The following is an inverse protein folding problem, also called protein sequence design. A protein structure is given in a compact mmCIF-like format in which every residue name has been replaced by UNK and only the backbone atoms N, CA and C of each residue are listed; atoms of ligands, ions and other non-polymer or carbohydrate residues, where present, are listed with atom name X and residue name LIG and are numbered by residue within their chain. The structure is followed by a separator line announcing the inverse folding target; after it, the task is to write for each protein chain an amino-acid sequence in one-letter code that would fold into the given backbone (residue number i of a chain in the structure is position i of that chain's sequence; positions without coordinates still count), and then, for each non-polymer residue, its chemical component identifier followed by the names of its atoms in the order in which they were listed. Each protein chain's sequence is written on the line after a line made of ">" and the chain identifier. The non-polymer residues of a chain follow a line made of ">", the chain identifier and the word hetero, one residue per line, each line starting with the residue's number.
data_IF_113060982277
#
_entry.id   IF_113060982277
#
_cell.length_a   1.000
_cell.length_b   1.000
_cell.length_c   1.000
_cell.angle_alpha   90.00
_cell.angle_beta   90.00
_cell.angle_gamma   90.00
#
_symmetry.space_group_name_H-M   'P 1'
#
loop_
_entity.id
_entity.type
_entity.pdbx_description
1 polymer ?
#
# COMPACT_ATOMS: atom_id res chain seq x y z
N UNK A 1 -0.05 23.39 -4.89
CA UNK A 1 0.26 24.08 -5.72
C UNK A 1 -1.47 24.98 -6.05
N UNK A 2 -1.37 26.30 -5.64
CA UNK A 2 -2.22 27.17 -5.88
C UNK A 2 -3.09 26.82 -7.29
N UNK A 3 -3.99 26.50 -7.42
CA UNK A 3 -4.49 26.54 -8.75
C UNK A 3 -5.10 28.17 -9.34
N UNK A 4 -4.10 28.61 -9.44
CA UNK A 4 -4.67 30.42 -9.96
C UNK A 4 -5.64 30.15 -11.32
N UNK A 5 -5.55 29.39 -12.63
CA UNK A 5 -6.26 29.16 -13.39
C UNK A 5 -8.02 29.44 -12.69
N UNK A 6 -8.54 28.28 -11.55
CA UNK A 6 -9.99 27.84 -11.29
C UNK A 6 -9.87 29.24 -10.54
N UNK A 7 -9.26 30.11 -10.08
CA UNK A 7 -9.30 31.29 -9.20
C UNK A 7 -9.96 32.43 -10.01
N UNK A 8 -8.82 32.57 -11.32
CA UNK A 8 -9.02 33.58 -12.34
C UNK A 8 -10.17 33.90 -13.17
N UNK A 9 -10.93 32.36 -13.25
CA UNK A 9 -12.12 31.94 -13.63
C UNK A 9 -13.50 31.88 -13.44
N UNK A 10 -12.99 32.11 -12.02
CA UNK A 10 -14.39 32.65 -10.93
C UNK A 10 -14.58 33.76 -10.64
N UNK A 11 -13.70 34.94 -10.79
CA UNK A 11 -13.67 36.05 -10.77
C UNK A 11 -14.12 36.80 -12.00
N UNK A 12 -13.53 36.10 -13.12
CA UNK A 12 -13.84 36.72 -14.80
C UNK A 12 -15.66 36.11 -14.83
N UNK A 13 -16.11 35.14 -14.31
CA UNK A 13 -17.79 34.52 -14.09
C UNK A 13 -18.74 35.74 -13.66
N UNK A 14 -17.72 36.12 -12.25
CA UNK A 14 -18.54 37.50 -11.02
C UNK A 14 -18.81 38.54 -12.09
N UNK A 15 -17.68 39.06 -12.64
CA UNK A 15 -17.54 40.03 -13.38
C UNK A 15 -18.35 40.39 -14.47
N UNK A 16 -18.42 38.72 -15.54
CA UNK A 16 -19.49 38.81 -16.31
C UNK A 16 -21.22 39.09 -15.91
N UNK A 17 -21.27 38.27 -15.16
CA UNK A 17 -22.49 38.41 -14.39
C UNK A 17 -23.17 39.94 -14.04
N UNK A 18 -22.04 40.49 -13.67
CA UNK A 18 -22.35 41.88 -13.47
C UNK A 18 -22.33 42.65 -14.17
N UNK A 19 -21.72 42.23 -15.53
CA UNK A 19 -21.92 43.52 -16.55
C UNK A 19 -23.18 43.13 -17.49
N UNK A 20 -23.92 42.03 -17.02
CA UNK A 20 -25.43 41.41 -17.96
C UNK A 20 -26.16 41.95 -17.21
N UNK A 21 -25.56 41.98 -15.80
CA UNK A 21 -26.60 42.84 -14.63
C UNK A 21 -27.17 44.34 -15.22
N UNK A 22 -26.06 44.98 -15.43
CA UNK A 22 -26.09 46.06 -16.19
C UNK A 22 -26.59 47.06 -17.66
N UNK A 23 -26.45 45.49 -18.61
CA UNK A 23 -26.81 45.68 -19.82
C UNK A 23 -28.32 45.46 -19.19
N UNK A 24 -29.09 44.31 -18.63
CA UNK A 24 -30.25 44.43 -18.62
C UNK A 24 -30.84 44.97 -18.33
N UNK A 25 -30.73 46.12 -17.02
CA UNK A 25 -30.84 47.54 -16.40
C UNK A 25 -31.22 48.86 -17.89
N UNK A 26 -30.62 48.42 -18.48
CA UNK A 26 -30.25 49.36 -19.54
C UNK A 26 -31.20 48.95 -21.03
N UNK A 27 -32.11 47.31 -20.84
CA UNK A 27 -32.77 46.79 -21.35
C UNK A 27 -34.20 46.64 -20.71
N UNK A 28 -34.51 47.73 -20.17
CA UNK A 28 -36.13 47.74 -20.09
C UNK A 28 -36.81 48.82 -21.05
N UNK A 29 -37.83 47.88 -21.87
CA UNK A 29 -38.23 48.70 -22.54
C UNK A 29 -39.06 50.05 -22.27
N UNK A 30 -38.60 51.68 -23.12
CA UNK A 30 -39.82 52.39 -22.88
C UNK A 30 -40.89 52.06 -24.03
N UNK A 31 -41.99 51.21 -23.81
CA UNK A 31 -42.91 50.83 -24.56
C UNK A 31 -44.73 51.68 -23.97
N UNK A 32 -44.93 52.71 -24.31
CA UNK A 32 -45.92 53.42 -24.34
C UNK A 32 -47.29 53.30 -23.93
N UNK A 33 -47.56 53.14 -22.70
CA UNK A 33 -48.94 53.63 -21.95
C UNK A 33 -49.35 54.95 -21.61
N UNK A 34 -49.97 55.43 -22.40
CA UNK A 34 -50.63 56.94 -22.07
C UNK A 34 -51.76 55.98 -21.19
N UNK A 35 -52.38 56.71 -19.86
CA UNK A 35 -53.17 56.85 -19.01
C UNK A 35 -53.04 56.74 -17.83
N UNK A 36 -52.53 57.98 -16.43
CA UNK A 36 -52.87 57.94 -15.14
C UNK A 36 -51.40 57.16 -14.02
N UNK A 37 -50.84 57.86 -13.57
CA UNK A 37 -49.70 57.29 -12.47
C UNK A 37 -48.21 57.33 -12.87
N UNK A 38 -47.81 58.18 -13.23
CA UNK A 38 -46.27 58.38 -13.14
C UNK A 38 -45.53 56.65 -12.91
N UNK A 39 -44.59 55.97 -13.34
CA UNK A 39 -44.21 54.79 -13.10
C UNK A 39 -43.21 55.33 -11.82
N UNK A 40 -43.73 55.14 -10.51
CA UNK A 40 -43.45 55.94 -9.59
C UNK A 40 -41.99 55.73 -9.69
N UNK A 41 -41.05 56.99 -9.80
CA UNK A 41 -39.54 56.87 -8.99
C UNK A 41 -39.47 56.13 -7.67
N UNK A 42 -40.00 56.52 -7.09
CA UNK A 42 -40.28 54.95 -5.69
C UNK A 42 -40.03 53.82 -5.68
N UNK A 43 -41.23 53.44 -6.62
CA UNK A 43 -41.34 51.98 -7.28
C UNK A 43 -39.44 51.65 -7.73
N UNK A 44 -39.43 52.46 -8.83
CA UNK A 44 -38.17 52.10 -9.43
C UNK A 44 -36.77 52.34 -8.11
N UNK A 45 -36.83 53.42 -7.31
CA UNK A 45 -35.57 53.38 -6.48
C UNK A 45 -35.66 52.39 -5.33
N UNK A 46 -36.68 51.89 -5.04
CA UNK A 46 -37.01 50.71 -3.78
C UNK A 46 -36.02 49.55 -5.13
N UNK A 47 -36.82 49.28 -5.94
CA UNK A 47 -36.21 47.57 -6.53
C UNK A 47 -34.79 47.82 -6.97
N UNK A 48 -34.41 48.99 -7.30
CA UNK A 48 -33.13 49.11 -7.32
C UNK A 48 -32.14 49.03 -6.28
N UNK A 49 -32.45 49.43 -5.27
CA UNK A 49 -31.69 49.91 -4.05
C UNK A 49 -32.10 48.28 -3.36
N UNK A 50 -33.18 47.58 -3.72
CA UNK A 50 -32.96 45.96 -3.34
C UNK A 50 -32.06 45.07 -4.11
N UNK A 51 -31.70 45.30 -4.90
CA UNK A 51 -31.33 44.54 -6.05
C UNK A 51 -29.56 45.48 -5.88
N UNK A 52 -29.05 46.28 -5.82
CA UNK A 52 -27.76 46.87 -5.35
C UNK A 52 -27.89 46.24 -3.86
N UNK A 53 -28.09 46.07 -2.90
CA UNK A 53 -28.15 45.68 -1.72
C UNK A 53 -28.06 43.86 -1.80
N UNK A 54 -29.11 43.20 -2.73
CA UNK A 54 -28.85 41.71 -3.70
C UNK A 54 -27.29 41.26 -3.63
N UNK A 55 -27.35 42.74 -4.43
CA UNK A 55 -25.45 42.19 -5.16
C UNK A 55 -24.07 42.37 -4.12
N UNK A 56 -24.61 43.08 -3.34
CA UNK A 56 -23.49 43.82 -2.28
C UNK A 56 -23.92 42.94 -1.24
N UNK A 57 -24.54 41.73 -0.75
CA UNK A 57 -24.54 40.83 0.18
C UNK A 57 -23.74 39.66 -1.15
N UNK A 58 -24.23 39.24 -1.85
CA UNK A 58 -23.53 38.39 -2.80
C UNK A 58 -22.19 38.42 -2.58
N UNK A 59 -21.83 39.81 -3.07
CA UNK A 59 -20.15 40.28 -3.28
C UNK A 59 -19.67 39.90 -1.87
N UNK A 60 -20.11 40.57 -0.99
CA UNK A 60 -19.62 40.12 1.00
C UNK A 60 -19.84 38.22 1.34
N UNK A 61 -20.68 37.71 0.68
CA UNK A 61 -20.67 36.30 0.73
C UNK A 61 -19.54 35.68 -0.17
N UNK A 62 -19.15 36.06 -0.79
CA UNK A 62 -18.46 35.89 -1.83
C UNK A 62 -16.99 35.95 -1.04
N UNK A 63 -16.36 37.19 -0.75
CA UNK A 63 -15.50 38.04 0.17
C UNK A 63 -15.18 36.66 1.48
N UNK A 64 -16.34 36.52 1.79
CA UNK A 64 -16.70 35.62 3.09
C UNK A 64 -15.80 34.20 2.61
N UNK A 65 -16.30 33.78 1.82
CA UNK A 65 -15.91 32.62 0.97
C UNK A 65 -14.39 32.40 1.02
N UNK A 66 -14.04 33.87 0.08
CA UNK A 66 -12.52 33.40 -0.42
C UNK A 66 -11.95 33.99 0.95
N UNK A 67 -12.16 34.38 1.52
CA UNK A 67 -11.18 34.57 3.26
C UNK A 67 -10.87 33.61 3.90
N UNK A 68 -12.13 32.19 3.93
CA UNK A 68 -12.12 31.55 4.30
C UNK A 68 -11.57 30.40 3.86
N UNK A 69 -10.95 30.60 2.31
CA UNK A 69 -10.94 29.48 1.74
C UNK A 69 -8.72 30.01 1.72
N UNK A 70 -8.74 31.32 2.04
CA UNK A 70 -7.04 32.05 2.37
C UNK A 70 -7.09 31.47 3.68
N UNK A 71 -7.94 31.45 4.58
CA UNK A 71 -7.30 31.31 6.31
C UNK A 71 -6.93 29.74 6.18
N UNK A 72 -8.01 28.55 5.09
CA UNK A 72 -7.72 27.58 5.09
C UNK A 72 -6.09 27.19 4.50
N UNK A 73 -5.65 28.41 3.63
CA UNK A 73 -4.86 28.57 2.52
C UNK A 73 -3.35 29.33 3.87
N UNK A 74 -3.46 29.76 4.05
CA UNK A 74 -2.49 30.78 5.38
C UNK A 74 -2.57 30.28 6.87
N UNK A 75 -3.54 29.66 7.14
CA UNK A 75 -2.98 28.25 8.25
C UNK A 75 -1.98 28.25 7.57
N UNK A 76 -0.74 28.63 8.51
CA UNK A 76 0.70 27.47 8.51
C UNK A 76 -0.01 26.37 9.11
N UNK A 77 -0.37 25.66 7.66
CA UNK A 77 0.00 23.91 7.93
C UNK A 77 1.08 24.04 8.13
N UNK A 78 1.44 23.95 9.82
CA UNK A 78 2.78 23.45 10.57
C UNK A 78 2.81 22.20 9.87
N UNK A 79 3.80 21.82 9.22
CA UNK A 79 4.57 20.50 8.77
C UNK A 79 4.98 20.58 10.41
N UNK A 80 3.86 20.04 11.02
CA UNK A 80 3.68 19.00 12.18
C UNK A 80 4.88 17.70 11.61
N UNK A 81 5.67 18.33 11.76
CA UNK A 81 7.29 17.50 11.81
C UNK A 81 6.78 16.08 11.80
N UNK A 82 6.79 15.08 11.07
CA UNK A 82 6.11 13.53 11.79
C UNK A 82 6.76 13.26 12.69
N UNK A 83 7.73 13.78 12.97
CA UNK A 83 8.18 13.29 14.95
C UNK A 83 7.33 13.82 15.69
N UNK A 84 5.80 13.42 15.54
CA UNK A 84 5.32 13.24 17.26
C UNK A 84 4.89 11.80 17.40
N UNK A 85 5.36 10.86 16.76
CA UNK A 85 5.05 9.48 16.60
C UNK A 85 6.16 8.90 17.32
N UNK A 86 5.95 8.80 18.51
CA UNK A 86 6.68 7.12 18.99
C UNK A 86 8.17 7.60 18.94
N UNK A 87 8.90 8.30 20.39
CA UNK A 87 10.62 8.32 20.59
C UNK A 87 10.01 7.12 22.08
N UNK A 88 10.88 6.26 21.49
CA UNK A 88 11.10 4.51 21.82
C UNK A 88 10.18 3.60 21.04
N UNK A 89 10.30 3.85 19.67
CA UNK A 89 10.22 2.58 18.91
C UNK A 89 11.01 1.37 18.72
N UNK A 90 11.13 0.78 19.76
CA UNK A 90 11.70 -0.73 19.39
C UNK A 90 11.04 -1.39 18.27
N UNK A 91 11.40 -1.44 17.02
CA UNK A 91 11.92 -2.09 16.08
C UNK A 91 11.93 -3.34 16.08
N UNK A 92 10.84 -4.07 16.09
CA UNK A 92 10.91 -5.29 16.30
C UNK A 92 11.03 -5.70 14.81
N UNK A 93 11.80 -7.13 14.80
CA UNK A 93 12.23 -8.14 13.69
C UNK A 93 10.43 -8.68 13.16
N UNK A 94 9.93 -8.61 13.61
CA UNK A 94 8.76 -9.81 13.87
C UNK A 94 7.72 -9.22 12.79
N UNK A 95 7.30 -10.15 11.91
CA UNK A 95 6.35 -10.16 10.93
C UNK A 95 4.92 -9.72 11.32
N UNK A 96 4.16 -8.66 10.51
CA UNK A 96 3.22 -8.08 10.30
C UNK A 96 1.92 -9.48 10.43
N UNK A 97 1.02 -9.63 11.52
CA UNK A 97 0.56 -11.02 11.79
C UNK A 97 -0.71 -11.12 10.50
N UNK A 98 -0.39 -11.65 9.52
CA UNK A 98 -1.18 -11.79 8.50
C UNK A 98 -2.20 -13.77 8.12
N UNK A 99 -0.98 -14.20 8.50
CA UNK A 99 -1.17 -15.51 8.51
C UNK A 99 -1.16 -16.48 6.90
N UNK A 100 0.29 -16.89 6.93
CA UNK A 100 0.30 -17.03 5.42
C UNK A 100 -0.02 -16.55 4.26
N UNK A 101 -0.63 -17.24 3.70
CA UNK A 101 -1.38 -16.39 2.34
C UNK A 101 -0.70 -16.99 1.17
N UNK A 102 1.10 -17.09 1.31
CA UNK A 102 1.76 -18.39 0.66
C UNK A 102 1.17 -19.62 -0.37
N UNK A 103 1.98 -19.89 -1.39
CA UNK A 103 1.75 -21.37 -1.52
C UNK A 103 2.88 -22.32 -0.74
N UNK A 104 2.38 -22.63 0.32
CA UNK A 104 3.24 -23.90 0.80
C UNK A 104 3.13 -25.31 -0.43
N UNK A 105 4.51 -25.69 -0.71
CA UNK A 105 4.46 -26.85 -1.95
C UNK A 105 4.90 -27.89 -1.25
N UNK A 106 5.22 -28.29 -0.20
CA UNK A 106 5.67 -29.66 0.38
C UNK A 106 5.52 -29.70 2.20
N UNK A 107 5.35 -30.47 2.97
CA UNK A 107 5.02 -31.03 4.17
C UNK A 107 5.82 -31.81 4.44
N UNK A 108 6.58 -32.11 5.58
CA UNK A 108 7.47 -33.18 5.80
C UNK A 108 7.53 -33.50 7.44
N UNK A 109 7.08 -34.83 7.80
CA UNK A 109 7.03 -34.79 8.94
C UNK A 109 8.36 -35.90 9.54
N UNK A 110 9.33 -35.88 10.52
CA UNK A 110 10.55 -36.64 10.80
C UNK A 110 9.43 -38.12 10.93
N UNK A 111 9.83 -39.26 10.67
CA UNK A 111 9.55 -40.56 10.54
C UNK A 111 9.42 -40.85 12.24
N UNK A 112 10.45 -40.86 12.73
CA UNK A 112 10.78 -41.11 14.25
C UNK A 112 10.79 -40.17 15.45
N UNK A 113 10.73 -38.87 15.70
CA UNK A 113 10.46 -37.38 16.29
C UNK A 113 9.45 -37.11 16.33
N UNK A 114 8.13 -37.00 17.26
CA UNK A 114 7.41 -36.54 17.47
C UNK A 114 7.14 -35.11 17.38
N UNK A 115 6.56 -34.46 16.37
CA UNK A 115 6.05 -33.22 16.20
C UNK A 115 7.18 -32.46 15.57
N UNK A 116 8.16 -32.83 14.81
CA UNK A 116 9.41 -32.11 14.06
C UNK A 116 8.62 -32.05 12.93
N UNK A 117 7.98 -31.19 12.25
CA UNK A 117 7.54 -31.56 11.26
C UNK A 117 8.34 -29.86 10.45
N UNK A 118 8.68 -30.35 9.01
CA UNK A 118 8.84 -28.89 7.75
C UNK A 118 8.20 -28.67 6.98
N UNK A 119 7.87 -27.66 6.37
CA UNK A 119 7.50 -27.01 5.18
C UNK A 119 8.44 -26.57 4.10
N UNK A 120 7.86 -26.64 2.99
CA UNK A 120 8.50 -25.71 1.97
C UNK A 120 7.96 -25.16 1.25
N UNK A 121 8.15 -23.75 0.50
CA UNK A 121 7.16 -22.84 0.18
C UNK A 121 7.94 -22.45 -1.36
N UNK A 122 7.29 -22.17 -2.11
CA UNK A 122 7.50 -21.78 -3.89
C UNK A 122 8.85 -20.62 -3.74
N UNK A 123 8.44 -19.53 -3.13
CA UNK A 123 8.80 -18.01 -2.88
C UNK A 123 9.53 -17.44 -1.70
N UNK A 124 9.05 -18.10 -0.61
CA UNK A 124 8.84 -17.48 1.16
C UNK A 124 10.12 -18.46 1.94
N UNK A 125 10.68 -19.47 1.58
CA UNK A 125 11.91 -20.26 2.22
C UNK A 125 11.37 -21.07 2.70
N UNK A 126 11.79 -21.40 3.69
CA UNK A 126 11.68 -22.95 4.56
C UNK A 126 11.25 -22.57 6.12
N UNK A 127 10.41 -23.33 6.68
CA UNK A 127 9.92 -23.27 8.43
C UNK A 127 10.11 -24.56 8.99
N UNK A 128 10.53 -24.61 10.01
CA UNK A 128 10.26 -25.81 10.98
C UNK A 128 8.88 -25.27 12.13
N UNK A 129 8.26 -26.43 12.41
CA UNK A 129 7.05 -26.47 13.54
C UNK A 129 7.63 -26.49 15.12
N UNK A 130 7.09 -25.27 15.61
CA UNK A 130 7.22 -25.42 16.92
C UNK A 130 6.11 -25.62 17.74
N UNK A 131 6.03 -26.95 18.23
CA UNK A 131 4.86 -27.35 19.36
C UNK A 131 4.85 -26.45 20.20
N UNK A 132 5.75 -26.22 21.08
CA UNK A 132 5.99 -25.50 22.32
C UNK A 132 5.16 -24.05 22.14
N UNK A 133 5.28 -23.34 20.97
CA UNK A 133 4.41 -22.15 20.71
C UNK A 133 3.64 -21.99 19.50
N UNK A 134 3.04 -22.98 19.22
CA UNK A 134 1.87 -23.20 18.08
C UNK A 134 2.14 -22.57 16.81
N UNK A 135 3.85 -22.49 16.31
CA UNK A 135 4.00 -21.50 15.12
C UNK A 135 5.19 -22.21 14.73
N UNK A 136 5.11 -21.87 12.76
CA UNK A 136 6.09 -21.88 12.20
C UNK A 136 7.49 -21.12 12.26
N UNK A 137 8.65 -21.56 12.37
CA UNK A 137 9.21 -20.79 12.35
C UNK A 137 10.43 -20.51 11.38
N UNK A 138 10.71 -19.47 10.78
CA UNK A 138 11.79 -19.32 9.32
C UNK A 138 12.58 -19.84 9.52
N UNK A 139 13.37 -20.71 8.75
CA UNK A 139 14.68 -21.18 8.87
C UNK A 139 15.70 -20.30 7.35
N UNK A 140 15.22 -19.93 6.55
CA UNK A 140 16.44 -19.15 5.76
C UNK A 140 16.41 -17.52 6.06
N UNK A 141 15.76 -17.21 7.03
CA UNK A 141 15.63 -15.06 7.43
C UNK A 141 17.07 -15.10 7.32
N UNK A 142 18.15 -15.39 7.78
CA UNK A 142 19.61 -14.53 7.80
C UNK A 142 20.12 -14.99 6.37
N UNK A 143 19.87 -15.32 5.12
CA UNK A 143 20.04 -15.11 3.89
C UNK A 143 19.98 -13.99 3.51
N UNK A 144 20.98 -13.46 2.76
CA UNK A 144 20.91 -11.90 2.54
C UNK A 144 20.07 -11.91 0.92
N UNK A 145 19.39 -10.64 1.27
CA UNK A 145 18.46 -10.47 -0.17
C UNK A 145 19.48 -10.57 -1.93
N UNK A 146 20.44 -10.62 -1.19
CA UNK A 146 21.54 -11.10 -2.96
C UNK A 146 21.62 -12.37 -3.08
N UNK A 147 21.04 -13.52 -1.68
CA UNK A 147 21.13 -14.75 -2.32
C UNK A 147 19.25 -15.16 -2.62
N UNK A 148 18.46 -14.40 -2.59
CA UNK A 148 17.21 -14.42 -2.52
C UNK A 148 16.41 -15.56 -3.59
N UNK A 149 17.19 -16.13 -4.61
CA UNK A 149 16.85 -17.33 -5.57
C UNK A 149 16.82 -18.27 -4.72
N UNK A 150 17.63 -18.21 -3.02
CA UNK A 150 17.63 -19.14 -2.40
C UNK A 150 16.27 -19.92 -1.47
N UNK A 151 15.33 -18.57 -1.51
CA UNK A 151 14.17 -18.90 -0.53
C UNK A 151 13.08 -19.65 -1.34
N UNK A 152 13.81 -20.66 -2.66
CA UNK A 152 12.64 -21.37 -3.38
C UNK A 152 13.20 -22.50 -2.71
N UNK A 153 11.56 -23.41 -2.25
CA UNK A 153 12.00 -24.32 -1.59
C UNK A 153 11.82 -25.44 -2.90
N UNK A 154 12.70 -26.05 -3.12
CA UNK A 154 12.64 -27.31 -4.49
C UNK A 154 12.29 -28.52 -3.77
N UNK A 155 13.14 -28.91 -2.89
CA UNK A 155 13.03 -30.14 -1.83
C UNK A 155 13.82 -30.07 -0.76
N UNK A 156 13.01 -31.35 0.15
CA UNK A 156 13.61 -31.20 1.63
C UNK A 156 13.83 -32.50 2.32
N UNK A 157 15.05 -32.85 2.40
CA UNK A 157 14.64 -33.99 3.62
C UNK A 157 15.48 -33.95 4.81
N UNK A 158 15.22 -35.09 5.27
CA UNK A 158 15.41 -35.50 6.93
C UNK A 158 15.99 -36.23 7.19
N UNK A 159 17.09 -36.54 7.50
CA UNK A 159 17.84 -38.22 7.83
C UNK A 159 17.13 -38.73 9.32
N UNK A 160 16.60 -39.81 8.90
CA UNK A 160 15.73 -40.74 9.93
C UNK A 160 16.24 -41.16 11.05
N UNK A 161 17.61 -41.06 10.69
CA UNK A 161 18.72 -41.57 12.37
C UNK A 161 19.32 -40.75 12.82
N UNK A 162 18.88 -39.35 12.27
CA UNK A 162 19.59 -38.51 13.25
C UNK A 162 18.64 -36.88 12.69
N UNK A 163 17.47 -36.77 13.79
CA UNK A 163 16.49 -35.72 14.09
C UNK A 163 17.12 -34.39 13.66
N UNK A 164 17.90 -34.00 13.70
CA UNK A 164 18.98 -32.88 14.00
C UNK A 164 19.74 -32.73 12.73
N UNK A 165 19.65 -33.45 11.47
CA UNK A 165 19.88 -33.49 10.40
C UNK A 165 18.82 -33.18 9.37
N UNK A 166 18.98 -32.10 9.08
CA UNK A 166 18.20 -32.06 7.75
C UNK A 166 18.57 -31.06 6.45
N UNK A 167 18.50 -31.50 5.33
CA UNK A 167 19.04 -30.84 4.27
C UNK A 167 17.76 -30.23 3.35
N UNK A 168 18.18 -29.15 2.30
CA UNK A 168 17.35 -28.33 1.76
C UNK A 168 18.30 -28.40 0.54
N UNK A 169 17.11 -28.23 -0.59
CA UNK A 169 17.18 -27.81 -2.05
C UNK A 169 16.64 -26.50 -2.27
N UNK A 170 17.84 -25.75 -2.11
CA UNK A 170 16.96 -24.28 -2.44
C UNK A 170 17.71 -23.74 -3.43
N UNK A 171 16.56 -22.85 -4.58
CA UNK A 171 16.71 -22.26 -5.70
C UNK A 171 14.64 -22.09 -6.24
N UNK A 172 14.75 -20.54 -6.48
CA UNK A 172 13.44 -20.34 -7.16
C UNK A 172 13.09 -20.68 -8.62
N UNK A 173 14.34 -20.01 -9.50
CA UNK A 173 14.12 -20.07 -10.75
C UNK A 173 15.65 -20.52 -11.22
N UNK A 174 15.37 -21.70 -12.85
CA UNK A 174 16.36 -22.26 -13.47
C UNK A 174 17.23 -20.72 -14.00
N UNK A 175 16.92 -20.00 -14.64
CA UNK A 175 17.08 -18.40 -15.31
C UNK A 175 18.14 -17.65 -13.86
N UNK A 176 17.94 -17.91 -13.03
CA UNK A 176 18.34 -17.04 -12.03
C UNK A 176 19.98 -17.41 -11.47
N UNK A 177 20.30 -17.04 -10.39
CA UNK A 177 22.03 -17.47 -9.87
C UNK A 177 21.30 -19.24 -9.42
N UNK A 178 22.52 -20.26 -9.50
CA UNK A 178 22.35 -21.40 -9.69
C UNK A 178 21.48 -21.62 -8.20
N UNK A 179 20.77 -22.81 -8.06
CA UNK A 179 20.40 -23.26 -6.71
C UNK A 179 21.51 -23.63 -5.76
N UNK A 180 21.20 -24.63 -4.86
CA UNK A 180 22.27 -25.42 -4.23
C UNK A 180 21.43 -26.25 -3.21
N UNK A 181 22.47 -27.01 -2.76
CA UNK A 181 22.53 -27.84 -1.58
C UNK A 181 22.82 -27.05 -0.07
N UNK A 182 21.73 -27.41 0.90
CA UNK A 182 22.49 -27.38 1.94
C UNK A 182 21.98 -28.26 2.95
N UNK A 183 23.26 -28.49 4.22
CA UNK A 183 22.85 -29.50 5.34
C UNK A 183 22.65 -28.00 6.74
N UNK A 184 21.71 -28.89 7.40
CA UNK A 184 21.72 -28.23 8.86
C UNK A 184 22.26 -29.44 9.95
N UNK A 185 22.84 -29.05 11.00
CA UNK A 185 22.88 -30.53 11.90
C UNK A 185 22.16 -29.75 13.55
N UNK A 186 21.56 -28.80 13.48
CA UNK A 186 20.93 -28.72 14.09
C UNK A 186 19.23 -27.97 13.91
N UNK A 187 18.87 -28.73 13.78
CA UNK A 187 16.98 -28.67 12.88
C UNK A 187 16.61 -27.33 11.83
N UNK A 188 17.82 -26.82 11.48
CA UNK A 188 17.40 -25.56 10.23
C UNK A 188 17.77 -24.38 10.87
N UNK A 189 18.56 -24.39 12.11
CA UNK A 189 18.91 -23.21 12.35
C UNK A 189 19.97 -22.69 11.68
N UNK A 190 21.22 -23.13 11.51
CA UNK A 190 22.22 -23.04 10.86
C UNK A 190 22.05 -24.08 9.33
N UNK A 191 23.15 -23.20 8.31
CA UNK A 191 22.76 -24.15 7.44
C UNK A 191 24.40 -24.45 6.54
N UNK A 192 25.37 -25.03 6.40
CA UNK A 192 26.56 -25.42 5.95
C UNK A 192 25.77 -25.69 4.20
N UNK A 193 26.55 -24.51 3.10
CA UNK A 193 26.43 -24.97 1.83
C UNK A 193 27.23 -25.84 0.88
N UNK A 194 27.05 -27.12 0.37
CA UNK A 194 26.96 -28.25 0.26
C UNK A 194 28.09 -28.03 -1.42
N UNK A 195 28.02 -26.46 -1.63
CA UNK A 195 28.69 -25.93 -3.17
C UNK A 195 28.52 -27.17 -4.32
N UNK A 196 26.92 -27.52 -4.42
CA UNK A 196 26.86 -28.58 -5.35
C UNK A 196 25.88 -27.38 -6.38
N UNK A 197 26.24 -26.60 -7.48
CA UNK A 197 25.22 -25.92 -8.29
C UNK A 197 24.29 -26.61 -9.12
N UNK A 198 23.24 -26.36 -8.97
CA UNK A 198 22.04 -26.99 -10.17
C UNK A 198 21.36 -26.21 -10.07
N UNK A 199 20.43 -26.20 -11.70
CA UNK A 199 18.86 -25.08 -11.77
C UNK A 199 18.03 -25.98 -11.38
N UNK A 200 17.42 -25.17 -10.41
CA UNK A 200 16.47 -25.93 -9.79
C UNK A 200 15.05 -24.97 -10.18
N UNK A 201 13.95 -25.28 -9.48
CA UNK A 201 12.76 -24.61 -10.17
C UNK A 201 11.65 -24.77 -9.12
N UNK A 202 11.97 -24.19 -7.94
CA UNK A 202 10.47 -24.42 -6.81
C UNK A 202 10.06 -23.29 -7.29
N UNK A 203 9.68 -22.48 -7.43
CA UNK A 203 8.82 -21.51 -8.59
C UNK A 203 8.49 -21.59 -10.35
N UNK A 204 8.64 -22.75 -10.08
CA UNK A 204 8.18 -23.12 -11.91
C UNK A 204 7.04 -23.97 -11.99
N UNK A 205 7.02 -24.89 -12.96
CA UNK A 205 5.84 -25.73 -13.62
C UNK A 205 6.21 -26.84 -12.53
N UNK A 206 4.98 -27.58 -12.04
CA UNK A 206 5.30 -29.01 -11.34
C UNK A 206 6.04 -28.42 -10.10
N UNK A 207 6.38 -27.50 -9.19
CA UNK A 207 6.50 -27.40 -7.93
C UNK A 207 5.74 -28.17 -6.85
N UNK A 208 4.55 -28.30 -7.00
CA UNK A 208 3.87 -29.63 -6.16
C UNK A 208 4.35 -30.78 -6.45
N UNK A 209 5.33 -31.20 -6.69
CA UNK A 209 5.49 -32.54 -7.31
C UNK A 209 7.01 -32.61 -6.40
N UNK A 210 6.59 -34.32 -5.41
CA UNK A 210 8.17 -34.00 -4.65
C UNK A 210 7.90 -35.24 -3.59
N UNK A 211 8.96 -36.01 -2.77
CA UNK A 211 10.24 -34.67 -3.17
C UNK A 211 11.69 -35.88 -3.42
N UNK A 212 11.83 -34.74 -4.11
CA UNK A 212 13.49 -35.00 -5.17
C UNK A 212 14.40 -35.21 -4.75
N UNK A 213 14.42 -34.94 -2.98
CA UNK A 213 15.84 -35.40 -2.28
C UNK A 213 15.40 -36.17 -1.20
N UNK A 214 16.66 -36.61 -1.08
CA UNK A 214 15.75 -37.98 0.10
C UNK A 214 17.19 -38.21 0.60
N UNK A 215 17.28 -38.53 2.04
CA UNK A 215 18.42 -39.43 2.65
C UNK A 215 18.44 -40.96 2.73
N UNK A 216 19.39 -41.74 2.37
CA UNK A 216 19.35 -43.34 2.84
C UNK A 216 19.24 -43.73 3.87
N UNK A 217 18.33 -44.26 4.29
CA UNK A 217 17.83 -44.24 6.06
C UNK A 217 19.14 -45.35 6.67
N UNK A 218 19.95 -46.35 5.47
CA UNK A 218 20.84 -47.37 6.51
C UNK A 218 22.05 -46.73 6.03
N UNK A 219 22.65 -45.46 5.28
CA UNK A 219 23.61 -44.84 5.24
C UNK A 219 23.63 -43.08 4.96
N UNK A 220 23.25 -42.53 6.39
CA UNK A 220 22.97 -41.26 6.47
C UNK A 220 24.46 -40.26 6.62
#
# INVERSE_FOLDING_TARGET
>A
MIDWLAIALRVLLGLFIFAIGLTLAKWIPNHRIRAITQPNLWFRQRVTLGLMILTSLMMLGSIVLVTDIVKVNSGQAEVVSSRKYQTNIRLGTTNVAIGGGGYVTGVYLHPLEKDLVYIRTDVGGFYRWDEGKQRWIPLTEHFPLSQSNYYGGEALAVDPNDPTIVYIAAGKYPWAEPGTLFKSTDKGQTWTKLNLDLKMGANHKKKWLGERLAVDPFNS
#
